data_IF_455312905945
#
_entry.id   IF_455312905945
#
_cell.length_a   1.000
_cell.length_b   1.000
_cell.length_c   1.000
_cell.angle_alpha   90.00
_cell.angle_beta   90.00
_cell.angle_gamma   90.00
#
_symmetry.space_group_name_H-M   'P 1'
#
loop_
_entity.id
_entity.type
_entity.pdbx_description
1 polymer ?
#
# COMPACT_ATOMS: atom_id res chain seq x y z
N UNK A 1 -40.69 -3.53 91.45
CA UNK A 1 -41.11 -2.21 90.75
C UNK A 1 -40.01 -1.41 90.79
N UNK A 2 -40.16 -0.24 89.57
CA UNK A 2 -40.79 -0.52 88.28
C UNK A 2 -40.63 -0.86 87.14
N UNK A 3 -41.73 -1.59 85.91
CA UNK A 3 -42.05 -1.69 85.37
C UNK A 3 -41.37 -0.29 84.19
N UNK A 4 -40.83 -0.62 82.80
CA UNK A 4 -41.28 -0.22 80.86
C UNK A 4 -40.79 -0.57 80.30
N UNK A 5 -41.47 -0.62 79.28
CA UNK A 5 -41.75 -1.56 78.41
C UNK A 5 -41.50 -0.65 77.09
N UNK A 6 -40.73 -1.22 76.07
CA UNK A 6 -40.90 -0.99 74.08
C UNK A 6 -39.49 -1.48 73.63
N UNK A 7 -39.49 -1.95 72.12
CA UNK A 7 -40.35 -2.75 71.35
C UNK A 7 -39.44 -3.51 70.53
N UNK A 8 -39.67 -4.45 69.62
CA UNK A 8 -40.16 -4.81 67.93
C UNK A 8 -39.00 -4.54 67.65
N UNK A 9 -38.64 -5.80 67.02
CA UNK A 9 -38.26 -6.37 65.30
C UNK A 9 -37.50 -5.40 64.45
N UNK A 10 -36.87 -6.38 63.69
CA UNK A 10 -37.05 -6.40 62.64
C UNK A 10 -35.37 -7.03 61.98
N UNK A 11 -35.93 -8.51 61.40
CA UNK A 11 -34.55 -8.80 60.51
C UNK A 11 -34.44 -8.46 59.21
N UNK A 12 -33.37 -8.78 58.37
CA UNK A 12 -33.24 -8.68 57.33
C UNK A 12 -31.86 -8.67 56.91
N UNK A 13 -31.12 -9.76 56.29
CA UNK A 13 -29.61 -9.85 55.80
C UNK A 13 -29.50 -9.06 54.25
N UNK A 14 -28.56 -8.15 54.53
CA UNK A 14 -27.77 -7.51 53.02
C UNK A 14 -27.09 -8.00 52.38
N UNK A 15 -26.62 -9.05 51.13
CA UNK A 15 -25.86 -9.57 50.99
C UNK A 15 -25.01 -8.49 49.97
N UNK A 16 -23.64 -8.26 50.72
CA UNK A 16 -22.46 -7.74 49.46
C UNK A 16 -22.33 -8.57 48.67
N UNK A 17 -22.43 -8.17 47.57
CA UNK A 17 -21.84 -8.44 46.22
C UNK A 17 -20.92 -7.72 46.04
N UNK A 18 -19.47 -8.52 46.45
CA UNK A 18 -18.89 -8.08 45.90
C UNK A 18 -17.86 -8.03 44.19
N UNK A 19 -18.40 -7.08 43.94
CA UNK A 19 -18.24 -6.28 42.12
C UNK A 19 -16.52 -7.12 41.59
N UNK A 20 -16.65 -7.68 41.00
CA UNK A 20 -15.23 -8.04 40.16
C UNK A 20 -15.29 -6.94 39.01
N UNK A 21 -14.47 -6.13 38.95
CA UNK A 21 -14.31 -5.55 37.99
C UNK A 21 -13.39 -6.08 36.86
N UNK A 22 -14.35 -6.97 35.94
CA UNK A 22 -12.91 -7.44 34.62
C UNK A 22 -12.90 -5.84 33.86
N UNK A 23 -11.23 -5.99 33.60
CA UNK A 23 -10.81 -4.86 33.09
C UNK A 23 -11.22 -5.92 31.66
N UNK A 24 -11.50 -5.37 30.68
CA UNK A 24 -11.81 -5.80 29.02
C UNK A 24 -10.38 -4.78 28.61
N UNK A 25 -9.31 -5.19 28.52
CA UNK A 25 -8.37 -4.75 27.49
C UNK A 25 -8.47 -5.09 26.05
N UNK A 26 -9.18 -3.74 26.07
CA UNK A 26 -9.94 -3.47 24.72
C UNK A 26 -9.05 -3.77 23.32
N UNK A 27 -8.37 -4.60 22.41
CA UNK A 27 -7.34 -4.47 21.49
C UNK A 27 -8.16 -4.39 20.87
N UNK A 28 -7.52 -2.51 20.37
CA UNK A 28 -7.64 -1.69 19.15
C UNK A 28 -7.12 -2.50 17.90
N UNK A 29 -7.89 -3.20 16.84
CA UNK A 29 -7.75 -3.61 15.89
C UNK A 29 -6.59 -2.43 15.43
N UNK A 30 -5.27 -2.94 15.39
CA UNK A 30 -4.40 -2.23 14.73
C UNK A 30 -4.84 -2.12 12.93
N UNK A 31 -5.28 -1.07 12.15
CA UNK A 31 -5.25 -0.77 10.73
C UNK A 31 -3.91 -1.20 10.11
N UNK A 32 -4.70 -2.44 9.66
CA UNK A 32 -3.15 -3.16 9.03
C UNK A 32 -3.07 -2.64 7.66
N UNK A 33 -2.06 -1.78 8.36
CA UNK A 33 -0.74 -1.04 6.44
C UNK A 33 -0.97 -1.49 5.90
N UNK A 34 -0.94 -3.10 5.72
CA UNK A 34 -0.74 -3.99 4.62
C UNK A 34 -1.40 -4.52 3.59
N UNK A 35 -0.52 -5.15 2.78
CA UNK A 35 -1.18 -5.86 1.55
C UNK A 35 -0.38 -6.87 1.12
N UNK A 36 -1.05 -8.50 0.98
CA UNK A 36 -0.32 -9.46 0.10
C UNK A 36 -0.76 -9.45 -0.98
N UNK A 37 -0.02 -10.18 -2.18
CA UNK A 37 -0.46 -10.51 -3.78
C UNK A 37 -0.40 -11.59 -3.70
N UNK A 38 -1.84 -12.02 -3.97
CA UNK A 38 -2.25 -13.06 -3.93
C UNK A 38 -1.75 -14.00 -5.43
N UNK A 39 -2.28 -13.39 -6.53
CA UNK A 39 -1.12 -13.58 -7.43
C UNK A 39 -0.90 -12.56 -8.72
N UNK A 40 0.17 -12.87 -9.50
CA UNK A 40 1.01 -13.91 -9.20
C UNK A 40 2.09 -13.69 -8.08
N UNK A 41 2.38 -14.86 -7.53
CA UNK A 41 3.06 -15.29 -6.20
C UNK A 41 4.09 -14.27 -6.11
N UNK A 42 4.04 -13.18 -4.72
CA UNK A 42 5.32 -12.50 -4.52
C UNK A 42 6.52 -13.33 -4.04
N UNK A 43 7.80 -12.39 -4.15
CA UNK A 43 9.10 -12.84 -4.14
C UNK A 43 9.41 -13.71 -2.32
N UNK A 44 8.49 -13.03 -1.42
CA UNK A 44 8.37 -13.38 -0.29
C UNK A 44 7.03 -12.87 0.40
N UNK A 45 6.72 -13.47 1.69
CA UNK A 45 5.62 -13.00 2.53
C UNK A 45 6.66 -11.76 3.20
N UNK A 46 6.19 -11.25 2.85
CA UNK A 46 6.54 -9.62 3.85
C UNK A 46 5.93 -9.01 4.95
N UNK A 47 5.10 -9.51 5.43
CA UNK A 47 4.29 -9.34 6.66
C UNK A 47 4.39 -10.71 7.74
N UNK A 48 5.67 -11.41 7.27
CA UNK A 48 6.04 -11.75 8.36
C UNK A 48 7.35 -10.86 9.20
N UNK A 49 7.59 -11.25 10.51
CA UNK A 49 8.26 -10.70 11.31
C UNK A 49 9.58 -10.07 10.49
N UNK A 50 9.62 -8.49 10.61
CA UNK A 50 11.19 -8.37 9.93
C UNK A 50 12.20 -8.78 10.82
N UNK A 51 11.92 -8.78 12.10
CA UNK A 51 13.41 -9.49 12.70
C UNK A 51 13.94 -10.53 12.89
N UNK A 52 12.87 -11.63 12.12
CA UNK A 52 12.94 -13.00 11.34
C UNK A 52 13.50 -12.90 10.05
N UNK A 53 12.46 -12.12 8.84
CA UNK A 53 12.73 -12.36 7.67
C UNK A 53 14.03 -11.19 7.38
N UNK A 54 14.01 -10.40 7.62
CA UNK A 54 14.83 -8.68 7.56
C UNK A 54 13.81 -8.05 5.99
N UNK A 55 12.62 -8.83 5.90
CA UNK A 55 11.86 -7.82 5.11
C UNK A 55 10.85 -6.89 5.65
N UNK A 56 10.72 -5.42 4.96
CA UNK A 56 9.43 -4.86 5.30
C UNK A 56 8.96 -4.27 4.07
N UNK A 57 7.39 -3.93 4.10
CA UNK A 57 6.77 -3.53 3.24
C UNK A 57 6.93 -2.03 2.93
N UNK A 58 7.73 -1.48 3.99
CA UNK A 58 8.18 0.02 4.11
C UNK A 58 9.89 0.07 3.51
N UNK A 59 10.35 -0.76 2.70
CA UNK A 59 11.54 -1.07 2.55
C UNK A 59 11.71 -0.63 0.77
N UNK A 60 12.56 0.03 -0.19
CA UNK A 60 12.20 -0.31 -1.23
C UNK A 60 13.38 -0.68 -1.92
N UNK A 61 13.42 -1.06 -3.21
CA UNK A 61 12.06 -1.83 -4.01
C UNK A 61 11.55 -3.12 -2.82
N UNK A 62 10.30 -3.49 -3.39
CA UNK A 62 9.84 -5.15 -3.71
C UNK A 62 10.09 -5.38 -1.86
N UNK A 63 10.31 -4.85 -1.13
CA UNK A 63 9.96 -4.93 0.58
C UNK A 63 11.54 -5.57 0.93
N UNK A 64 12.46 -5.43 0.24
CA UNK A 64 13.97 -5.78 0.65
C UNK A 64 14.20 -6.81 -0.21
N UNK A 65 12.57 -7.69 -0.67
CA UNK A 65 13.33 -8.98 -0.82
C UNK A 65 14.25 -8.87 -2.23
N UNK A 66 15.14 -9.99 -2.77
CA UNK A 66 15.96 -9.79 -3.97
C UNK A 66 15.15 -10.61 -4.79
N UNK A 67 15.77 -10.30 -5.77
CA UNK A 67 15.06 -10.75 -7.60
C UNK A 67 15.74 -12.48 -7.39
N UNK A 68 14.36 -13.19 -7.72
CA UNK A 68 14.84 -14.65 -8.03
C UNK A 68 14.64 -15.35 -6.51
N UNK A 69 14.21 -14.91 -5.38
CA UNK A 69 13.70 -15.55 -4.02
C UNK A 69 13.17 -16.39 -4.17
N UNK A 70 11.76 -15.88 -4.79
CA UNK A 70 10.82 -16.61 -4.76
C UNK A 70 10.43 -17.41 -6.18
N UNK A 71 9.25 -18.13 -6.59
CA UNK A 71 8.56 -18.49 -7.78
C UNK A 71 8.46 -17.83 -8.78
N UNK A 72 8.90 -18.07 -10.13
CA UNK A 72 9.02 -17.34 -11.45
C UNK A 72 7.48 -17.67 -11.81
N UNK A 73 6.03 -17.17 -11.59
CA UNK A 73 4.83 -17.13 -12.22
C UNK A 73 4.90 -17.30 -13.85
N UNK A 74 4.52 -18.07 -14.81
CA UNK A 74 4.01 -17.86 -16.06
C UNK A 74 2.64 -16.83 -16.17
N UNK A 75 3.34 -15.60 -16.53
CA UNK A 75 1.95 -14.28 -17.09
C UNK A 75 2.08 -14.07 -18.19
N UNK A 76 0.65 -13.95 -18.62
CA UNK A 76 0.45 -13.92 -20.42
C UNK A 76 0.84 -12.49 -20.53
N UNK A 77 1.37 -12.82 -22.03
CA UNK A 77 1.81 -11.02 -22.76
C UNK A 77 0.91 -10.27 -23.38
N UNK A 78 -0.50 -10.32 -22.90
CA UNK A 78 -1.74 -9.65 -23.04
C UNK A 78 -2.61 -10.13 -21.34
N UNK A 79 -3.31 -9.05 -21.02
CA UNK A 79 -4.22 -9.08 -20.47
C UNK A 79 -4.20 -10.05 -19.18
N UNK A 80 -2.59 -9.71 -18.70
CA UNK A 80 -2.53 -10.55 -17.56
C UNK A 80 -3.28 -9.78 -16.34
N UNK A 81 -3.16 -10.44 -14.99
CA UNK A 81 -4.47 -10.39 -14.08
C UNK A 81 -2.95 -10.30 -12.85
N UNK A 82 -3.26 -9.69 -11.79
CA UNK A 82 -3.09 -9.03 -10.85
C UNK A 82 -3.87 -9.47 -9.52
N UNK A 83 -3.39 -10.25 -8.25
CA UNK A 83 -4.75 -10.13 -7.41
C UNK A 83 -4.16 -9.75 -5.62
N UNK A 84 -4.94 -9.42 -5.14
CA UNK A 84 -4.15 -8.80 -3.81
C UNK A 84 -5.45 -9.38 -2.54
N UNK A 85 -4.80 -9.06 -1.55
CA UNK A 85 -5.43 -9.15 -0.30
C UNK A 85 -5.16 -7.71 0.52
N UNK A 86 -6.47 -6.89 0.43
CA UNK A 86 -6.31 -5.19 1.12
C UNK A 86 -6.24 -5.21 2.35
N UNK A 87 -5.31 -4.93 3.09
CA UNK A 87 -5.59 -4.39 4.70
C UNK A 87 -6.42 -3.13 5.04
N UNK A 88 -6.68 -2.25 3.98
CA UNK A 88 -6.63 -0.81 4.22
C UNK A 88 -7.73 -0.29 3.61
N UNK A 89 -8.90 0.01 3.82
CA UNK A 89 -10.05 0.65 3.26
C UNK A 89 -10.27 1.15 2.19
N UNK A 90 -8.86 2.06 1.60
CA UNK A 90 -8.61 2.78 0.84
C UNK A 90 -7.03 2.93 -0.02
N UNK A 91 -6.46 2.68 -1.06
CA UNK A 91 -5.15 2.77 -1.06
C UNK A 91 -5.03 3.63 -2.84
N UNK A 92 -4.12 3.94 -3.15
CA UNK A 92 -4.12 4.13 -4.39
C UNK A 92 -2.62 2.74 -5.27
N UNK A 93 -3.36 2.38 -5.83
CA UNK A 93 -2.48 1.05 -6.68
C UNK A 93 -1.48 1.86 -7.76
N UNK A 94 -0.33 1.63 -7.60
CA UNK A 94 0.77 1.23 -8.62
C UNK A 94 1.52 0.45 -9.01
N UNK A 95 1.10 -0.18 -10.19
CA UNK A 95 2.00 -1.54 -10.38
C UNK A 95 2.69 -1.60 -11.72
N UNK A 96 3.61 -2.04 -11.80
CA UNK A 96 4.64 -1.89 -12.61
C UNK A 96 5.42 -2.54 -12.85
N UNK A 97 6.10 -3.25 -14.17
CA UNK A 97 7.04 -4.06 -14.39
C UNK A 97 8.22 -3.23 -14.87
N UNK A 98 9.24 -4.10 -14.42
CA UNK A 98 10.90 -4.29 -14.96
C UNK A 98 11.16 -5.83 -15.70
N UNK A 99 11.60 -5.41 -16.94
CA UNK A 99 12.45 -6.22 -17.67
C UNK A 99 13.67 -6.53 -17.24
N UNK A 100 13.87 -8.19 -17.18
CA UNK A 100 15.35 -8.46 -16.88
C UNK A 100 16.53 -7.99 -17.63
N UNK A 101 17.28 -7.15 -17.06
CA UNK A 101 19.04 -6.49 -17.81
C UNK A 101 19.90 -8.07 -18.14
N UNK A 102 19.67 -7.72 -19.84
CA UNK A 102 20.39 -9.01 -20.32
C UNK A 102 22.00 -9.13 -19.87
N UNK A 103 22.77 -8.11 -19.49
CA UNK A 103 23.93 -7.58 -19.02
C UNK A 103 24.25 -8.21 -17.34
N UNK A 104 23.52 -8.31 -16.54
CA UNK A 104 23.23 -8.30 -15.08
C UNK A 104 22.18 -9.34 -15.01
N UNK A 105 21.61 -10.14 -15.61
CA UNK A 105 20.45 -11.15 -15.05
C UNK A 105 19.62 -10.78 -13.70
N UNK A 106 19.46 -9.44 -13.93
CA UNK A 106 18.27 -8.93 -12.83
C UNK A 106 17.91 -8.07 -12.97
N UNK A 107 16.61 -7.36 -12.46
CA UNK A 107 15.51 -5.97 -12.46
C UNK A 107 15.72 -5.11 -11.13
N UNK A 108 16.09 -4.03 -11.46
CA UNK A 108 16.62 -2.92 -10.74
C UNK A 108 16.19 -2.04 -10.80
N UNK A 109 15.06 -1.92 -12.06
CA UNK A 109 14.42 -0.92 -12.56
C UNK A 109 12.75 -1.27 -12.57
N UNK A 110 11.60 -0.80 -12.90
CA UNK A 110 10.73 -1.09 -12.83
C UNK A 110 9.94 0.70 -13.35
N UNK A 111 10.26 0.46 -14.86
CA UNK A 111 9.68 1.83 -15.76
C UNK A 111 8.51 1.44 -16.54
N UNK A 112 7.64 0.55 -16.63
CA UNK A 112 6.67 0.27 -17.24
C UNK A 112 5.67 -0.03 -16.32
N UNK A 113 4.19 1.20 -16.73
CA UNK A 113 3.50 1.32 -16.15
C UNK A 113 2.02 0.38 -16.64
N UNK A 114 1.66 -0.74 -15.33
CA UNK A 114 0.30 -1.04 -15.85
C UNK A 114 -0.96 -0.04 -15.53
N UNK A 115 -0.38 0.66 -14.77
CA UNK A 115 -1.95 1.52 -13.74
C UNK A 115 -1.33 3.16 -14.35
N UNK A 116 -0.76 3.51 -15.46
CA UNK A 116 -0.92 4.82 -15.77
C UNK A 116 -1.83 6.02 -15.86
N UNK A 117 -3.10 5.31 -15.81
CA UNK A 117 -3.74 6.43 -14.93
C UNK A 117 -4.31 6.01 -13.79
N UNK A 118 -3.88 7.08 -12.53
CA UNK A 118 -4.19 7.26 -11.12
C UNK A 118 -5.40 5.95 -10.69
N UNK A 119 -5.02 4.86 -10.07
CA UNK A 119 -6.07 3.89 -9.48
C UNK A 119 -6.09 3.85 -7.85
N UNK A 120 -7.23 3.96 -7.74
CA UNK A 120 -8.30 4.43 -6.53
C UNK A 120 -8.20 2.79 -6.39
N UNK A 121 -8.02 1.99 -4.85
CA UNK A 121 -8.35 1.04 -4.88
C UNK A 121 -9.16 0.85 -3.09
N UNK A 122 -10.49 -0.18 -2.99
CA UNK A 122 -11.18 0.85 -1.77
C UNK A 122 -11.68 -0.84 -1.19
N UNK A 123 -12.28 -0.90 -0.30
CA UNK A 123 -11.93 -2.25 1.00
C UNK A 123 -11.62 -2.90 1.56
N UNK A 124 -11.62 -4.13 2.01
CA UNK A 124 -11.23 -4.63 2.75
C UNK A 124 -10.66 -6.20 2.39
N UNK A 125 -11.15 -6.90 0.99
CA UNK A 125 -11.46 -8.10 0.78
C UNK A 125 -9.93 -7.92 -0.36
N UNK A 126 -10.57 -9.04 -1.26
CA UNK A 126 -9.45 -9.96 -2.58
C UNK A 126 -10.09 -8.51 -3.76
N UNK A 127 -8.80 -7.95 -4.08
CA UNK A 127 -9.10 -7.05 -5.63
C UNK A 127 -8.43 -7.76 -6.43
N UNK A 128 -9.18 -8.12 -7.74
CA UNK A 128 -8.21 -8.96 -8.97
C UNK A 128 -8.32 -7.45 -10.21
N UNK A 129 -7.53 -7.37 -10.04
CA UNK A 129 -7.05 -6.38 -11.47
C UNK A 129 -7.19 -7.25 -12.46
N UNK A 130 -7.93 -7.41 -13.29
CA UNK A 130 -7.33 -7.68 -14.54
C UNK A 130 -7.49 -6.91 -16.03
N UNK A 131 -7.02 -7.94 -16.90
CA UNK A 131 -6.61 -7.23 -18.19
C UNK A 131 -6.09 -6.24 -18.25
N UNK A 132 -4.64 -6.30 -17.29
CA UNK A 132 -3.49 -5.57 -17.09
C UNK A 132 -2.49 -5.98 -18.40
N UNK A 133 -2.09 -4.76 -19.55
CA UNK A 133 -2.12 -4.69 -20.66
C UNK A 133 -0.61 -3.80 -20.83
N UNK A 134 0.48 -4.87 -21.25
CA UNK A 134 1.33 -3.92 -21.10
C UNK A 134 1.39 -3.31 -22.65
N UNK A 135 2.34 -2.21 -22.51
CA UNK A 135 3.01 -1.43 -23.83
C UNK A 135 3.04 -2.19 -24.84
N UNK A 136 3.01 -1.45 -26.24
CA UNK A 136 2.74 -2.72 -27.33
C UNK A 136 4.17 -2.55 -27.87
N UNK A 137 4.90 -1.25 -27.49
CA UNK A 137 6.00 -0.97 -28.37
C UNK A 137 7.02 -1.89 -27.09
N UNK A 138 6.88 -2.27 -26.64
CA UNK A 138 8.53 -2.97 -26.03
C UNK A 138 8.78 -4.00 -26.20
N UNK A 139 8.95 -4.51 -27.70
CA UNK A 139 9.29 -5.81 -28.46
C UNK A 139 9.97 -6.83 -27.79
N UNK A 140 8.90 -6.69 -26.95
CA UNK A 140 8.94 -8.21 -26.04
C UNK A 140 8.89 -9.33 -26.37
N UNK A 141 9.64 -10.17 -26.15
CA UNK A 141 9.72 -11.71 -26.76
C UNK A 141 8.86 -13.07 -25.76
N UNK A 142 8.64 -14.02 -26.25
CA UNK A 142 8.22 -14.71 -24.98
C UNK A 142 9.45 -15.41 -24.88
N UNK A 143 8.91 -15.84 -23.11
CA UNK A 143 9.58 -16.45 -22.62
C UNK A 143 10.55 -15.45 -21.75
N UNK A 144 10.52 -13.98 -22.08
CA UNK A 144 11.16 -12.57 -21.30
C UNK A 144 11.21 -12.77 -19.51
N UNK A 145 12.19 -13.18 -19.08
CA UNK A 145 12.28 -12.51 -17.88
C UNK A 145 11.54 -11.29 -17.34
N UNK A 146 10.74 -11.17 -16.46
CA UNK A 146 10.30 -9.70 -15.81
C UNK A 146 9.91 -9.78 -14.24
N UNK A 147 9.38 -8.91 -13.48
CA UNK A 147 9.23 -8.91 -11.87
C UNK A 147 8.16 -7.69 -12.51
N UNK A 148 6.87 -7.82 -11.69
CA UNK A 148 5.88 -7.18 -11.28
C UNK A 148 5.99 -6.44 -10.02
N UNK A 149 6.17 -5.02 -9.73
CA UNK A 149 6.47 -4.25 -8.51
C UNK A 149 4.75 -3.80 -8.66
N UNK A 150 4.45 -3.77 -7.21
CA UNK A 150 3.42 -3.18 -6.39
C UNK A 150 2.92 -2.50 -5.68
N UNK A 151 2.77 -1.02 -5.73
CA UNK A 151 2.89 0.41 -4.60
C UNK A 151 1.44 0.27 -4.46
N UNK A 152 0.99 0.18 -3.08
CA UNK A 152 0.26 0.58 -2.25
C UNK A 152 0.15 1.66 -1.40
N UNK A 153 -0.01 2.91 -1.94
CA UNK A 153 0.15 4.15 -0.85
C UNK A 153 -1.51 4.59 -0.48
N UNK A 154 -1.06 4.19 1.32
CA UNK A 154 -2.15 4.72 1.95
C UNK A 154 -2.51 6.09 1.91
N UNK A 155 -3.85 5.85 2.57
CA UNK A 155 -4.14 7.83 3.36
C UNK A 155 -3.62 8.73 3.68
N UNK A 156 -2.21 8.38 4.15
CA UNK A 156 -1.53 9.10 4.85
C UNK A 156 -0.21 9.47 4.20
N UNK A 157 -0.60 8.92 2.51
CA UNK A 157 1.27 9.09 1.79
C UNK A 157 1.94 8.21 1.83
N UNK A 158 2.14 7.07 3.19
CA UNK A 158 2.76 5.77 3.11
C UNK A 158 2.58 4.59 2.32
N UNK A 159 3.83 4.40 1.21
CA UNK A 159 4.19 3.63 0.55
C UNK A 159 4.42 1.89 0.90
N UNK A 160 4.00 1.48 0.22
CA UNK A 160 4.05 -0.44 0.51
C UNK A 160 4.84 -0.94 -0.69
N UNK A 161 5.81 -1.84 -0.68
CA UNK A 161 6.35 -2.94 -1.79
C UNK A 161 6.25 -3.81 -1.80
N UNK A 162 6.27 -4.55 -2.86
CA UNK A 162 5.80 -5.79 -2.77
C UNK A 162 6.44 -6.22 -4.41
N UNK A 163 6.76 -7.44 -4.77
CA UNK A 163 7.80 -7.39 -6.30
C UNK A 163 7.00 -9.25 -6.76
N UNK A 164 6.49 -9.77 -7.61
CA UNK A 164 6.62 -10.92 -8.21
C UNK A 164 7.74 -11.17 -9.39
N UNK A 165 7.86 -11.98 -9.40
CA UNK A 165 8.83 -12.55 -10.59
C UNK A 165 8.10 -13.39 -11.17
N UNK A 166 8.14 -12.78 -12.86
CA UNK A 166 7.22 -13.35 -13.88
C UNK A 166 7.84 -13.97 -15.08
N UNK A 167 7.64 -14.51 -15.67
CA UNK A 167 8.03 -15.17 -17.36
C UNK A 167 6.57 -14.80 -18.14
N UNK A 168 7.39 -13.71 -18.94
CA UNK A 168 6.06 -13.56 -20.22
C UNK A 168 6.08 -14.60 -21.24
N UNK A 169 5.28 -15.12 -21.01
CA UNK A 169 4.77 -15.83 -22.30
C UNK A 169 3.25 -16.32 -22.37
N UNK A 170 2.96 -16.32 -23.77
CA UNK A 170 1.75 -16.84 -24.24
C UNK A 170 1.55 -18.03 -23.79
N UNK A 171 2.17 -18.84 -23.29
CA UNK A 171 1.75 -20.25 -22.90
C UNK A 171 0.88 -19.94 -21.14
N UNK A 172 0.93 -18.77 -20.53
CA UNK A 172 0.71 -18.78 -19.41
C UNK A 172 -0.72 -19.10 -18.79
N UNK A 173 -1.17 -19.95 -17.78
CA UNK A 173 -2.60 -20.58 -17.61
C UNK A 173 -3.18 -19.70 -16.88
N UNK A 174 -2.53 -18.36 -16.52
CA UNK A 174 -3.92 -17.39 -15.88
C UNK A 174 -3.57 -17.70 -14.33
N UNK A 175 -4.49 -17.30 -13.61
CA UNK A 175 -4.71 -17.43 -12.08
C UNK A 175 -5.43 -18.61 -12.37
N UNK A 176 -5.46 -19.75 -10.84
CA UNK A 176 -6.01 -20.48 -10.50
C UNK A 176 -7.66 -20.26 -10.46
N UNK A 177 -8.51 -21.23 -10.98
CA UNK A 177 -9.94 -20.61 -10.46
C UNK A 177 -9.99 -19.95 -9.03
N UNK A 178 -10.81 -18.86 -9.43
CA UNK A 178 -10.66 -18.76 -8.00
C UNK A 178 -9.61 -17.57 -7.03
N UNK A 179 -8.85 -17.66 -7.62
CA UNK A 179 -7.39 -16.45 -6.93
C UNK A 179 -7.89 -15.08 -7.44
N UNK A 180 -8.28 -15.03 -8.76
CA UNK A 180 -8.41 -13.56 -9.16
C UNK A 180 -9.75 -13.36 -8.98
N UNK A 181 -10.84 -13.13 -8.33
CA UNK A 181 -12.15 -13.04 -8.13
C UNK A 181 -12.15 -11.69 -7.10
N UNK A 182 -12.63 -10.59 -7.45
CA UNK A 182 -13.14 -9.50 -6.48
C UNK A 182 -14.06 -9.61 -5.44
N UNK A 183 -13.98 -9.84 -4.87
CA UNK A 183 -14.61 -9.98 -3.28
C UNK A 183 -14.28 -8.69 -2.60
N UNK A 184 -15.59 -7.77 -2.17
CA UNK A 184 -15.19 -6.84 -0.47
C UNK A 184 -14.45 -5.93 -1.16
N UNK A 185 -13.70 -5.48 -2.09
CA UNK A 185 -13.15 -4.63 -2.60
C UNK A 185 -13.15 -3.98 -3.60
N UNK A 186 -12.92 -3.11 -4.66
CA UNK A 186 -13.15 -1.73 -5.64
C UNK A 186 -11.91 -1.77 -6.09
N UNK A 187 -11.84 -1.35 -7.60
CA UNK A 187 -10.61 -0.35 -8.35
C UNK A 187 -11.30 0.99 -8.96
N UNK A 188 -11.07 1.65 -8.61
CA UNK A 188 -11.23 2.90 -10.10
C UNK A 188 -10.35 3.49 -10.75
N UNK A 189 -10.22 3.69 -11.77
CA UNK A 189 -9.90 4.70 -12.97
C UNK A 189 -10.32 6.07 -12.59
N UNK A 190 -9.07 7.00 -11.41
CA UNK A 190 -9.61 8.38 -11.72
C UNK A 190 -9.65 9.28 -12.51
N UNK A 191 -10.20 9.35 -13.26
CA UNK A 191 -10.82 10.26 -14.38
C UNK A 191 -10.01 11.49 -13.97
N UNK A 192 -9.16 12.25 -14.08
CA UNK A 192 -8.83 13.50 -14.31
C UNK A 192 -10.12 14.69 -14.64
N UNK A 193 -11.02 15.30 -13.55
CA UNK A 193 -11.94 16.19 -14.29
C UNK A 193 -11.52 17.37 -14.73
N UNK A 194 -11.55 17.30 -16.01
CA UNK A 194 -11.73 18.51 -17.03
C UNK A 194 -12.40 19.32 -16.21
N UNK A 195 -12.09 20.73 -15.70
CA UNK A 195 -13.05 21.40 -15.42
C UNK A 195 -14.46 21.52 -15.75
N UNK A 196 -15.61 21.01 -15.33
CA UNK A 196 -16.51 20.86 -15.57
C UNK A 196 -16.90 22.64 -15.73
N UNK A 197 -16.69 23.69 -16.69
CA UNK A 197 -17.50 24.57 -16.58
C UNK A 197 -18.42 24.33 -16.48
N UNK A 198 -19.57 24.29 -14.77
CA UNK A 198 -21.29 24.47 -15.19
C UNK A 198 -21.17 25.53 -15.30
N UNK A 199 -21.49 25.63 -16.76
CA UNK A 199 -22.65 26.27 -17.65
C UNK A 199 -23.84 26.79 -16.61
N UNK A 200 -23.44 27.46 -15.44
CA UNK A 200 -24.89 27.80 -15.21
C UNK A 200 -25.23 29.08 -16.06
N UNK A 201 -26.31 28.84 -16.49
CA UNK A 201 -27.38 29.52 -17.35
C UNK A 201 -27.63 31.05 -16.40
N UNK A 202 -26.68 32.03 -16.43
CA UNK A 202 -27.23 33.31 -16.17
C UNK A 202 -27.21 34.65 -16.68
N UNK A 203 -28.34 34.70 -17.37
CA UNK A 203 -29.16 35.36 -18.38
C UNK A 203 -28.97 37.03 -17.92
N UNK A 204 -28.45 37.53 -18.66
CA UNK A 204 -28.76 39.05 -18.88
C UNK A 204 -28.36 40.25 -17.87
N UNK A 205 -27.07 40.94 -17.95
CA UNK A 205 -27.19 42.51 -17.99
C UNK A 205 -26.00 43.10 -18.82
N UNK A 206 -26.12 43.44 -20.11
CA UNK A 206 -25.58 44.64 -20.40
C UNK A 206 -24.80 45.55 -20.02
N UNK A 207 -23.86 46.03 -20.56
CA UNK A 207 -23.18 47.35 -20.28
C UNK A 207 -21.91 47.75 -21.28
N UNK A 208 -21.56 47.94 -21.84
CA UNK A 208 -20.49 48.98 -22.39
C UNK A 208 -19.65 48.89 -23.03
N UNK A 209 -18.96 48.33 -24.24
CA UNK A 209 -17.66 49.04 -25.13
C UNK A 209 -16.16 49.29 -24.74
N UNK A 210 -15.64 48.61 -25.65
CA UNK A 210 -14.52 49.31 -26.61
C UNK A 210 -13.18 49.01 -25.49
N UNK A 211 -12.03 48.77 -26.44
CA UNK A 211 -11.29 48.28 -27.03
C UNK A 211 -10.25 47.67 -27.62
N UNK A 212 -9.79 47.40 -28.89
CA UNK A 212 -8.92 46.19 -29.38
C UNK A 212 -7.74 46.69 -29.07
N UNK A 213 -6.63 45.71 -29.01
CA UNK A 213 -5.37 45.86 -29.55
C UNK A 213 -4.70 44.41 -29.08
N UNK A 214 -4.48 43.73 -30.58
CA UNK A 214 -3.98 42.95 -30.73
C UNK A 214 -2.45 43.12 -30.74
N UNK A 215 -1.82 42.22 -29.93
CA UNK A 215 0.01 42.09 -30.28
C UNK A 215 0.35 40.46 -30.22
N UNK A 216 0.44 40.14 -30.99
CA UNK A 216 1.02 39.08 -31.24
C UNK A 216 2.28 38.79 -30.64
N UNK A 217 3.14 37.90 -30.08
CA UNK A 217 4.39 37.41 -29.65
C UNK A 217 4.61 36.03 -29.57
N UNK A 218 4.90 35.26 -30.22
CA UNK A 218 5.55 34.04 -30.42
C UNK A 218 6.80 34.13 -29.21
N UNK A 219 6.97 33.03 -28.62
CA UNK A 219 8.40 32.98 -28.18
C UNK A 219 8.16 31.20 -28.08
N UNK A 220 9.30 30.98 -28.67
CA UNK A 220 9.82 29.71 -28.77
C UNK A 220 11.15 29.82 -27.65
N UNK A 221 11.49 28.54 -27.44
CA UNK A 221 12.55 27.99 -27.11
C UNK A 221 13.74 28.60 -26.94
N UNK A 222 14.14 28.29 -25.58
CA UNK A 222 15.62 28.69 -24.95
C UNK A 222 15.82 27.06 -24.34
N UNK A 223 16.38 26.36 -24.96
CA UNK A 223 17.53 25.25 -23.74
C UNK A 223 18.71 25.78 -22.88
N UNK A 224 18.64 25.39 -21.70
CA UNK A 224 19.58 25.51 -20.69
C UNK A 224 20.16 24.39 -20.34
N UNK A 225 21.46 23.62 -20.78
CA UNK A 225 21.79 22.74 -20.11
C UNK A 225 22.79 22.73 -19.14
N UNK A 226 23.33 22.28 -18.09
CA UNK A 226 24.22 22.43 -17.06
C UNK A 226 23.51 21.71 -16.17
N UNK A 227 24.71 19.96 -16.00
CA UNK A 227 25.56 19.86 -15.55
C UNK A 227 25.80 19.44 -13.81
N UNK A 228 25.44 18.03 -13.78
CA UNK A 228 25.91 17.64 -12.38
C UNK A 228 27.05 18.59 -11.69
N UNK A 229 27.05 18.47 -10.62
CA UNK A 229 28.54 17.53 -9.61
C UNK A 229 28.16 16.61 -8.07
N UNK A 230 29.00 15.43 -8.40
CA UNK A 230 29.09 14.56 -7.95
C UNK A 230 30.12 14.96 -6.50
N UNK A 231 29.71 14.03 -5.27
CA UNK A 231 30.55 14.01 -4.57
C UNK A 231 31.98 14.59 -3.68
N UNK A 232 31.75 15.08 -2.39
CA UNK A 232 32.62 14.84 -1.56
C UNK A 232 31.82 14.48 0.08
N UNK A 233 33.00 13.98 0.59
CA UNK A 233 32.68 13.11 1.87
C UNK A 233 32.73 13.98 3.30
N UNK A 234 32.06 13.67 4.36
CA UNK A 234 32.35 13.95 5.50
C UNK A 234 32.30 13.24 6.40
N UNK A 235 32.78 12.45 7.38
CA UNK A 235 33.01 11.43 8.32
C UNK A 235 32.91 12.22 9.47
N UNK A 236 31.88 11.39 10.61
CA UNK A 236 32.47 11.77 12.17
C UNK A 236 31.63 12.74 12.78
N UNK A 237 30.64 12.55 13.95
CA UNK A 237 30.64 11.95 14.79
C UNK A 237 29.92 12.11 16.08
N UNK A 238 29.66 10.46 16.61
CA UNK A 238 28.85 10.42 18.03
C UNK A 238 28.33 11.87 18.77
N UNK A 239 26.64 11.05 19.32
CA UNK A 239 26.68 10.76 21.00
C UNK A 239 25.49 10.46 20.84
N UNK A 240 25.30 9.09 21.27
CA UNK A 240 24.21 8.19 22.33
C UNK A 240 22.94 9.28 22.76
N UNK A 241 22.06 8.39 23.06
CA UNK A 241 20.85 8.26 24.13
C UNK A 241 20.39 7.17 23.86
N UNK A 242 20.65 5.88 24.77
CA UNK A 242 20.45 4.61 24.72
C UNK A 242 19.18 4.55 25.97
N UNK A 243 17.84 4.75 26.23
CA UNK A 243 17.53 4.69 27.66
C UNK A 243 16.61 2.97 27.49
N UNK A 244 17.46 2.26 28.18
CA UNK A 244 17.01 1.01 28.37
C UNK A 244 15.68 0.77 29.23
N UNK A 245 14.65 0.31 28.81
CA UNK A 245 13.77 -0.80 29.33
C UNK A 245 13.98 -2.06 29.50
N UNK A 246 14.37 -1.98 30.88
CA UNK A 246 14.71 -3.37 31.70
C UNK A 246 13.83 -4.19 31.57
N UNK A 247 13.42 -5.89 31.07
CA UNK A 247 12.83 -6.99 31.16
C UNK A 247 13.61 -7.12 32.57
N UNK A 248 13.04 -7.76 33.10
CA UNK A 248 12.84 -8.49 34.44
C UNK A 248 12.89 -9.62 34.45
N UNK A 249 13.94 -10.87 34.11
CA UNK A 249 13.77 -12.13 33.68
C UNK A 249 13.73 -12.93 35.58
N UNK A 250 12.70 -12.99 36.06
CA UNK A 250 12.79 -13.88 36.97
C UNK A 250 12.75 -15.54 36.90
N UNK A 251 13.99 -15.84 36.86
CA UNK A 251 14.11 -17.13 37.55
C UNK A 251 14.09 -17.52 38.51
N UNK A 252 12.85 -18.27 38.85
CA UNK A 252 12.01 -19.19 39.90
C UNK A 252 13.31 -20.34 39.88
N UNK A 253 13.83 -20.70 41.48
CA UNK A 253 14.60 -21.68 41.14
C UNK A 253 13.77 -23.20 41.85
N UNK A 254 13.92 -23.91 41.53
CA UNK A 254 13.61 -25.47 42.38
C UNK A 254 14.28 -25.05 43.75
N UNK A 255 12.76 -25.28 44.95
CA UNK A 255 13.09 -26.55 45.94
C UNK A 255 11.60 -26.95 46.19
#
# INVERSE_FOLDING_TARGET
MPCTVRAVSSEHPDSTMVAKSFLTLASAGLAAAHYSVLYPDWRADTLEDTEETGYSQWTWPCGGVEYGSGNRTDWPLTNGSIAFQLGHAFNYAFINVGLEDPTTGNITSFNISLTPQLTNTSGHGTLCLDSLTLPTDLNIEDGTNASIQTIMVGPSGQAQYNCADIRLTSQAAGPAEGECVTEDAEAVVVKGGGSGSSSDDHDDHDGGDDDSASETSSAAGAAATTAAPSSAALNSAYMSTVVGLGMAVVFGLTL
#
